data_IF_090422290260
#
_entry.id   IF_090422290260
#
_cell.length_a   1.000
_cell.length_b   1.000
_cell.length_c   1.000
_cell.angle_alpha   90.00
_cell.angle_beta   90.00
_cell.angle_gamma   90.00
#
_symmetry.space_group_name_H-M   'P 1'
#
loop_
_entity.id
_entity.type
_entity.pdbx_description
1 polymer ?
#
# COMPACT_ATOMS: atom_id res chain seq x y z
N UNK A 1 -17.33 11.44 10.46
CA UNK A 1 -15.78 11.44 10.15
C UNK A 1 -15.68 10.28 11.62
N UNK A 2 -15.03 9.50 10.40
CA UNK A 2 -14.74 7.79 11.43
C UNK A 2 -12.70 7.82 11.48
N UNK A 3 -12.39 8.00 12.12
CA UNK A 3 -10.92 7.84 12.55
C UNK A 3 -10.52 6.45 12.46
N UNK A 4 -9.77 6.36 11.67
CA UNK A 4 -8.80 5.50 11.64
C UNK A 4 -8.00 5.34 12.72
N UNK A 5 -8.12 5.01 14.16
CA UNK A 5 -7.71 5.08 14.88
C UNK A 5 -6.37 3.89 15.11
N UNK A 6 -5.18 4.08 14.30
CA UNK A 6 -4.44 2.71 14.43
C UNK A 6 -3.60 2.72 15.67
N UNK A 7 -4.12 2.02 16.78
CA UNK A 7 -3.27 1.79 18.01
C UNK A 7 -2.17 0.38 17.80
N UNK A 8 -0.96 0.56 18.27
CA UNK A 8 0.27 0.16 17.64
C UNK A 8 0.19 -0.33 19.28
N UNK A 9 0.93 -1.88 18.81
CA UNK A 9 1.53 -2.56 20.34
C UNK A 9 2.78 -2.70 19.53
N UNK A 10 3.66 -2.40 20.78
CA UNK A 10 4.88 -2.74 21.18
C UNK A 10 5.72 -3.82 19.80
N UNK A 11 7.03 -2.77 19.32
CA UNK A 11 7.61 -3.51 18.55
C UNK A 11 8.88 -4.51 19.69
N UNK A 12 8.26 -5.98 19.74
CA UNK A 12 9.03 -6.93 20.38
C UNK A 12 10.37 -6.96 19.94
N UNK A 13 11.11 -7.94 20.71
CA UNK A 13 12.61 -7.86 20.93
C UNK A 13 13.18 -8.91 19.25
N UNK A 14 12.76 -8.38 18.78
CA UNK A 14 12.61 -9.60 17.24
C UNK A 14 12.54 -8.63 15.92
N UNK A 15 12.42 -7.31 16.50
CA UNK A 15 12.34 -6.22 15.20
C UNK A 15 10.65 -6.27 14.39
N UNK A 16 10.10 -7.09 14.40
CA UNK A 16 8.98 -6.79 13.91
C UNK A 16 7.76 -6.16 14.39
N UNK A 17 7.26 -5.30 13.59
CA UNK A 17 6.19 -4.94 13.79
C UNK A 17 4.60 -5.24 13.91
N UNK A 18 3.65 -4.93 14.61
CA UNK A 18 2.35 -5.41 14.43
C UNK A 18 1.85 -3.90 13.88
N UNK A 19 0.67 -4.18 12.93
CA UNK A 19 -0.11 -3.31 13.04
C UNK A 19 -1.37 -3.62 13.36
N UNK A 20 -2.39 -2.61 13.74
CA UNK A 20 -4.00 -2.62 14.30
C UNK A 20 -4.70 -1.53 13.35
N UNK A 21 -5.50 -2.09 12.73
CA UNK A 21 -6.15 -1.54 12.09
C UNK A 21 -7.55 -1.25 13.13
N UNK A 22 -8.81 0.40 13.01
CA UNK A 22 -9.40 0.64 14.22
C UNK A 22 -10.77 -0.36 14.23
N UNK A 23 -11.32 -0.81 12.97
CA UNK A 23 -12.39 -1.38 12.88
C UNK A 23 -12.01 -3.19 13.33
N UNK A 24 -10.94 -3.35 13.00
CA UNK A 24 -10.58 -4.50 13.09
C UNK A 24 -9.78 -4.89 14.42
N UNK A 25 -10.31 -5.99 15.32
CA UNK A 25 -9.21 -6.05 17.04
C UNK A 25 -8.45 -7.12 16.69
N UNK A 26 -8.07 -7.25 15.18
CA UNK A 26 -6.73 -8.28 14.79
C UNK A 26 -5.44 -7.70 14.67
N UNK A 27 -4.39 -7.59 15.77
CA UNK A 27 -3.09 -7.64 15.28
C UNK A 27 -2.55 -8.45 14.16
N UNK A 28 -2.04 -7.46 13.05
CA UNK A 28 -1.48 -7.68 11.62
C UNK A 28 0.14 -7.75 11.85
N UNK A 29 0.79 -8.71 11.31
CA UNK A 29 2.36 -8.80 11.03
C UNK A 29 2.73 -7.94 9.94
N UNK A 30 3.86 -7.15 10.58
CA UNK A 30 4.42 -6.23 9.40
C UNK A 30 5.60 -7.41 8.88
N UNK A 31 5.54 -7.13 7.46
CA UNK A 31 7.06 -7.41 7.12
C UNK A 31 8.44 -6.64 7.19
N UNK A 32 9.37 -7.00 7.70
CA UNK A 32 10.66 -6.59 8.05
C UNK A 32 11.19 -5.23 6.86
N UNK A 33 10.90 -5.71 5.45
CA UNK A 33 10.64 -4.84 4.30
C UNK A 33 9.73 -3.51 4.52
N UNK A 34 9.02 -3.60 3.15
CA UNK A 34 7.99 -2.56 2.49
C UNK A 34 6.91 -3.05 3.19
N UNK A 35 6.06 -2.34 3.87
CA UNK A 35 5.00 -2.43 4.07
C UNK A 35 4.04 -1.45 3.13
N UNK A 36 3.15 -2.00 2.21
CA UNK A 36 2.34 -1.32 1.39
C UNK A 36 0.52 -0.99 2.04
N UNK A 37 0.01 0.07 2.41
CA UNK A 37 -1.69 -0.10 2.90
C UNK A 37 -2.07 1.10 2.04
N UNK A 38 -2.59 0.34 1.11
CA UNK A 38 -3.91 0.94 0.25
C UNK A 38 -5.40 1.17 0.58
N UNK A 39 -6.21 1.79 0.02
CA UNK A 39 -7.69 1.64 -0.15
C UNK A 39 -8.31 3.07 -1.01
N UNK A 40 -9.65 2.90 -1.49
CA UNK A 40 -10.16 3.44 -2.05
C UNK A 40 -10.45 4.90 -1.93
N UNK A 41 -10.05 4.68 -0.36
CA UNK A 41 -10.47 6.18 0.22
C UNK A 41 -9.75 6.97 1.09
N UNK A 42 -8.97 7.51 0.39
CA UNK A 42 -8.27 8.44 0.83
C UNK A 42 -8.16 9.06 2.03
N UNK A 43 -9.59 9.49 2.43
CA UNK A 43 -9.74 10.53 3.78
C UNK A 43 -9.92 9.27 5.06
N UNK A 44 -9.59 8.01 4.96
CA UNK A 44 -9.39 7.18 6.10
C UNK A 44 -7.98 6.91 6.84
N UNK A 45 -7.23 7.89 5.86
CA UNK A 45 -5.76 7.29 6.20
C UNK A 45 -4.85 8.70 6.01
N UNK A 46 -5.44 9.35 6.01
CA UNK A 46 -4.90 11.16 6.45
C UNK A 46 -4.91 10.74 7.94
N UNK A 47 -5.53 10.50 8.66
CA UNK A 47 -5.30 10.11 10.29
C UNK A 47 -4.83 9.55 11.10
N UNK A 48 -4.21 8.47 10.05
CA UNK A 48 -2.85 7.23 10.83
C UNK A 48 -1.59 7.92 10.51
N UNK A 49 -1.76 9.20 9.63
CA UNK A 49 -0.08 9.72 10.09
C UNK A 49 0.15 10.12 11.69
N UNK A 50 -0.99 11.07 12.55
CA UNK A 50 -0.67 11.37 13.90
C UNK A 50 -0.25 10.12 14.70
N UNK A 51 -0.68 8.97 14.18
CA UNK A 51 -0.84 8.11 15.16
C UNK A 51 0.55 7.40 15.31
N UNK A 52 1.28 7.03 13.49
CA UNK A 52 2.20 6.33 13.02
C UNK A 52 3.93 6.95 13.48
N UNK A 53 3.72 8.34 13.95
CA UNK A 53 4.72 9.29 14.68
C UNK A 53 5.34 8.95 16.04
N UNK A 54 4.88 7.85 16.69
CA UNK A 54 5.33 7.17 17.56
C UNK A 54 6.28 6.03 17.56
N UNK A 55 6.46 6.09 16.80
CA UNK A 55 7.48 4.92 16.27
C UNK A 55 9.00 5.45 16.15
N UNK A 56 9.78 5.75 16.42
CA UNK A 56 11.34 5.84 16.52
C UNK A 56 11.87 5.60 15.35
N UNK A 57 11.29 3.82 15.16
CA UNK A 57 12.29 2.99 14.39
C UNK A 57 11.35 2.60 12.68
N UNK A 58 10.46 3.73 12.75
CA UNK A 58 9.59 2.70 11.32
C UNK A 58 9.74 4.76 10.49
N UNK A 59 9.94 4.36 9.36
CA UNK A 59 10.10 4.89 8.08
C UNK A 59 8.14 4.90 7.68
N UNK A 60 7.63 6.11 7.59
CA UNK A 60 6.24 6.08 6.73
C UNK A 60 6.40 7.32 6.03
N UNK A 61 5.60 7.28 5.12
CA UNK A 61 5.36 7.74 3.85
C UNK A 61 3.91 7.35 3.20
N UNK A 62 3.77 8.90 2.92
CA UNK A 62 1.99 8.82 2.22
C UNK A 62 2.61 9.26 0.93
N UNK A 63 1.97 8.43 -0.52
CA UNK A 63 2.13 9.01 -1.13
C UNK A 63 0.35 9.04 -2.15
N UNK A 64 -0.13 9.94 -2.35
CA UNK A 64 -1.65 10.41 -2.91
C UNK A 64 -1.45 10.42 -4.65
N UNK A 65 -2.53 10.06 -4.64
CA UNK A 65 -2.59 10.61 -6.42
C UNK A 65 -3.45 11.73 -6.97
N UNK A 66 -4.03 12.25 -5.93
CA UNK A 66 -5.25 13.33 -5.86
C UNK A 66 -5.00 14.39 -5.34
N UNK A 67 -3.44 14.35 -4.72
CA UNK A 67 -3.40 15.57 -3.89
C UNK A 67 -3.48 16.95 -4.94
N UNK A 68 -3.20 18.32 -4.82
CA UNK A 68 -3.02 19.23 -5.25
C UNK A 68 -1.95 19.43 -5.54
N UNK A 69 -0.65 18.03 -5.29
CA UNK A 69 0.64 18.18 -5.61
C UNK A 69 1.10 16.51 -6.48
N UNK A 70 0.47 16.91 -7.37
CA UNK A 70 0.15 15.65 -8.80
C UNK A 70 1.68 15.31 -8.66
N UNK A 71 2.06 14.61 -8.03
CA UNK A 71 3.25 13.76 -8.78
C UNK A 71 3.71 12.95 -10.02
N UNK A 72 4.47 13.84 -10.52
CA UNK A 72 4.91 12.86 -11.72
C UNK A 72 5.44 11.90 -11.83
N UNK A 73 4.63 10.40 -12.65
CA UNK A 73 5.53 9.61 -13.24
C UNK A 73 6.74 9.14 -12.34
N UNK A 74 7.64 10.24 -13.26
CA UNK A 74 9.26 10.11 -13.10
C UNK A 74 9.44 10.60 -11.51
N UNK A 75 8.78 11.41 -10.88
CA UNK A 75 9.25 11.79 -9.11
C UNK A 75 8.16 10.51 -8.19
N UNK A 76 7.58 9.53 -8.94
CA UNK A 76 7.08 8.28 -8.02
C UNK A 76 8.49 7.28 -8.15
N UNK A 77 8.83 7.38 -9.85
CA UNK A 77 9.95 6.44 -9.82
C UNK A 77 11.41 6.51 -8.39
N UNK A 78 11.49 7.86 -9.01
CA UNK A 78 12.39 8.16 -7.40
C UNK A 78 12.54 8.11 -6.26
N UNK A 79 10.90 8.29 -5.54
CA UNK A 79 10.73 8.08 -4.61
C UNK A 79 10.51 6.55 -4.33
N UNK A 80 10.11 5.73 -5.08
CA UNK A 80 10.11 4.01 -4.81
C UNK A 80 11.76 4.17 -4.48
N UNK A 81 12.43 4.32 -5.73
CA UNK A 81 13.93 4.14 -5.86
C UNK A 81 14.62 4.37 -4.51
N UNK A 82 14.05 5.70 -3.66
CA UNK A 82 14.70 5.62 -2.30
C UNK A 82 14.11 5.27 -1.31
N UNK A 83 13.09 4.78 -1.14
CA UNK A 83 12.16 3.41 -0.13
C UNK A 83 13.18 2.73 -0.35
N UNK A 84 13.31 1.92 -1.68
CA UNK A 84 14.31 0.92 -1.52
C UNK A 84 15.34 0.70 -1.08
N UNK A 85 16.37 1.98 -1.26
CA UNK A 85 17.68 1.96 -0.81
C UNK A 85 17.91 2.40 0.57
N UNK A 86 16.82 3.12 0.89
CA UNK A 86 16.59 2.45 2.47
C UNK A 86 16.58 1.11 3.13
N UNK A 87 15.53 0.48 2.76
CA UNK A 87 15.49 -0.65 2.80
C UNK A 87 16.02 -1.38 3.40
N UNK A 88 17.30 -2.11 2.19
CA UNK A 88 18.29 -2.10 1.64
C UNK A 88 19.12 -2.44 2.74
N UNK A 89 18.98 -1.03 3.74
CA UNK A 89 20.23 -0.56 4.89
C UNK A 89 19.08 -0.60 5.84
N UNK A 90 18.03 -1.85 5.76
CA UNK A 90 17.72 -2.49 7.10
C UNK A 90 16.65 -1.60 8.00
N UNK A 91 16.00 -0.42 7.06
CA UNK A 91 14.67 0.33 7.78
C UNK A 91 13.66 -0.45 7.48
N UNK A 92 12.64 -0.26 8.36
CA UNK A 92 11.47 -0.61 7.98
C UNK A 92 10.38 0.48 7.29
N UNK A 93 9.58 -0.28 6.71
CA UNK A 93 8.91 1.13 5.85
C UNK A 93 7.30 0.96 5.91
N UNK A 94 6.63 1.80 6.14
CA UNK A 94 5.38 1.65 6.35
C UNK A 94 4.45 2.98 5.11
N UNK A 95 4.18 2.21 3.77
CA UNK A 95 3.83 3.03 2.79
C UNK A 95 2.59 3.34 2.35
N UNK A 96 1.89 4.40 3.02
CA UNK A 96 0.20 4.53 2.64
C UNK A 96 0.25 5.20 1.04
N UNK A 97 -0.23 4.49 0.10
CA UNK A 97 -0.30 4.97 -1.29
C UNK A 97 -2.09 4.83 -1.83
N UNK A 98 -2.29 4.92 -2.80
CA UNK A 98 -3.32 5.16 -3.47
C UNK A 98 -3.13 4.41 -5.17
N UNK A 99 -1.67 5.30 -5.17
CA UNK A 99 -1.01 5.13 -6.56
C UNK A 99 -0.77 3.95 -6.86
N UNK A 100 -1.72 3.28 -8.35
CA UNK A 100 -1.20 1.22 -8.49
C UNK A 100 0.43 1.54 -9.13
N UNK A 101 0.42 2.59 -9.82
CA UNK A 101 1.93 3.02 -10.50
C UNK A 101 3.24 2.82 -9.44
N UNK A 102 2.76 3.31 -8.44
CA UNK A 102 3.90 3.56 -7.18
C UNK A 102 3.90 1.93 -6.59
N UNK A 103 3.00 1.56 -6.84
CA UNK A 103 2.85 0.13 -5.90
C UNK A 103 3.91 -0.57 -6.88
N UNK A 104 3.60 -1.01 -8.02
CA UNK A 104 4.20 -1.78 -8.95
C UNK A 104 5.52 -1.67 -8.89
N UNK A 105 6.21 0.06 -9.13
CA UNK A 105 7.22 0.22 -8.95
C UNK A 105 8.06 -0.52 -7.72
N UNK A 106 7.29 0.28 -6.51
CA UNK A 106 8.25 -0.55 -5.30
C UNK A 106 7.85 -1.92 -5.71
N UNK A 107 7.21 -3.17 -6.32
CA UNK A 107 7.10 -3.95 -5.94
C UNK A 107 7.97 -4.97 -6.78
N UNK A 108 8.60 -4.02 -8.46
CA UNK A 108 9.53 -4.32 -8.98
C UNK A 108 10.69 -4.24 -9.00
N UNK A 109 11.60 -2.95 -7.89
CA UNK A 109 12.43 -2.75 -7.17
C UNK A 109 12.75 -3.43 -6.51
N UNK A 110 11.73 -3.97 -5.30
CA UNK A 110 11.75 -4.51 -4.11
C UNK A 110 12.44 -6.28 -4.59
N UNK A 111 11.72 -6.87 -5.80
CA UNK A 111 11.97 -7.90 -6.38
C UNK A 111 13.12 -8.29 -6.52
N UNK A 112 13.81 -7.24 -7.42
CA UNK A 112 15.17 -6.78 -7.97
C UNK A 112 16.47 -6.98 -6.52
N UNK A 113 15.66 -6.36 -5.39
CA UNK A 113 16.83 -6.47 -4.05
C UNK A 113 16.49 -6.67 -2.98
N UNK A 114 15.68 -7.96 -3.16
CA UNK A 114 15.20 -9.17 -2.43
C UNK A 114 14.49 -8.82 -1.12
N UNK A 115 13.91 -7.74 -1.04
CA UNK A 115 13.10 -7.34 -0.30
C UNK A 115 11.81 -7.70 -0.06
N UNK A 116 11.71 -7.82 1.29
CA UNK A 116 10.11 -8.44 1.60
C UNK A 116 9.24 -7.29 1.52
N UNK A 117 8.02 -8.00 0.68
CA UNK A 117 6.72 -6.61 0.85
C UNK A 117 5.73 -7.15 1.35
N UNK A 118 5.00 -6.68 1.93
CA UNK A 118 3.16 -7.05 2.53
C UNK A 118 2.32 -6.00 2.00
N UNK A 119 1.27 -6.78 1.24
CA UNK A 119 0.22 -5.42 0.62
C UNK A 119 -1.00 -5.56 2.07
N UNK A 120 -1.54 -4.59 2.72
CA UNK A 120 -2.86 -4.44 3.06
C UNK A 120 -3.83 -4.01 2.25
N UNK A 121 -4.62 -4.10 1.71
CA UNK A 121 -5.71 -3.63 1.21
C UNK A 121 -7.10 -3.45 1.86
N UNK A 122 -7.37 -2.03 2.22
CA UNK A 122 -8.59 -1.28 2.96
C UNK A 122 -9.71 -1.63 2.01
N UNK A 123 -10.85 -2.11 2.09
CA UNK A 123 -11.93 -2.03 0.89
C UNK A 123 -13.39 -2.03 1.84
N UNK A 124 -14.18 -1.76 1.28
CA UNK A 124 -15.60 -1.80 1.47
C UNK A 124 -16.66 -2.76 1.24
N UNK A 125 -16.60 -3.73 1.95
CA UNK A 125 -18.06 -4.49 1.83
C UNK A 125 -19.34 -4.51 2.42
N UNK A 126 -20.03 -4.34 1.56
CA UNK A 126 -21.48 -3.90 2.60
C UNK A 126 -21.35 -2.65 3.27
N UNK A 127 -20.67 -1.94 3.05
CA UNK A 127 -20.57 -0.20 3.73
C UNK A 127 -20.05 -0.92 5.33
N UNK A 128 -19.51 -1.69 5.11
CA UNK A 128 -18.50 -2.47 6.34
C UNK A 128 -16.90 -2.53 5.82
N UNK A 129 -16.18 -1.78 6.55
CA UNK A 129 -15.01 -1.60 6.17
C UNK A 129 -13.98 -3.17 6.86
N UNK A 130 -13.40 -3.82 5.31
CA UNK A 130 -12.63 -5.05 5.51
C UNK A 130 -11.18 -4.66 5.19
N UNK A 131 -10.27 -6.09 5.22
CA UNK A 131 -9.10 -5.51 5.42
C UNK A 131 -8.43 -7.00 4.71
N UNK A 132 -7.95 -6.84 3.88
CA UNK A 132 -7.09 -8.49 3.13
C UNK A 132 -5.54 -7.91 3.06
N UNK A 133 -4.87 -9.28 3.40
CA UNK A 133 -3.07 -8.59 3.12
C UNK A 133 -2.75 -10.06 2.42
N UNK A 134 -1.28 -9.79 2.02
CA UNK A 134 -0.83 -10.65 1.31
C UNK A 134 0.36 -10.87 0.59
N UNK A 135 1.67 -11.04 0.84
CA UNK A 135 2.96 -10.59 0.08
C UNK A 135 2.75 -10.69 -1.35
N UNK A 136 1.64 -11.48 -2.07
CA UNK A 136 1.64 -10.98 -3.40
C UNK A 136 0.72 -9.94 -3.66
N UNK A 137 0.64 -9.03 -4.74
CA UNK A 137 0.07 -8.34 -4.80
C UNK A 137 -1.36 -8.57 -5.91
N UNK A 138 -0.52 -9.54 -6.88
CA UNK A 138 -2.20 -10.37 -7.42
C UNK A 138 -2.74 -11.05 -6.68
N UNK A 139 -2.22 -11.77 -5.71
CA UNK A 139 -3.86 -12.45 -4.82
C UNK A 139 -4.52 -11.47 -3.91
N UNK A 140 -4.43 -9.97 -4.22
CA UNK A 140 -5.28 -9.36 -3.40
C UNK A 140 -7.00 -9.08 -4.19
N UNK A 141 -7.95 -9.73 -3.77
CA UNK A 141 -9.29 -10.17 -4.65
C UNK A 141 -10.21 -8.68 -5.07
N UNK A 142 -9.73 -7.88 -3.65
CA UNK A 142 -10.91 -6.67 -3.47
C UNK A 142 -9.90 -5.60 -3.46
N UNK A 143 -8.80 -5.73 -4.79
CA UNK A 143 -7.90 -4.39 -4.85
C UNK A 143 -8.72 -3.64 -6.06
N UNK A 144 -9.39 -2.49 -5.82
CA UNK A 144 -10.00 -1.57 -6.93
C UNK A 144 -9.23 -1.00 -7.72
N UNK A 145 -8.35 -0.91 -7.39
CA UNK A 145 -7.46 -0.07 -8.34
C UNK A 145 -6.57 -0.69 -9.60
N UNK A 146 -6.47 -2.25 -9.13
CA UNK A 146 -6.13 -3.47 -10.04
C UNK A 146 -7.37 -3.53 -11.01
N UNK A 147 -8.40 -3.79 -10.56
CA UNK A 147 -9.58 -4.71 -11.03
C UNK A 147 -9.95 -3.32 -12.34
N UNK A 148 -10.09 -1.74 -11.67
CA UNK A 148 -10.29 -0.75 -12.28
C UNK A 148 -9.58 -0.63 -13.90
N UNK A 149 -7.96 -0.91 -13.42
CA UNK A 149 -7.20 -0.70 -14.33
C UNK A 149 -6.99 -1.79 -15.92
N UNK A 150 -7.20 -3.21 -15.40
CA UNK A 150 -8.05 -4.09 -15.90
C UNK A 150 -9.15 -4.11 -16.56
N UNK A 151 -9.94 -3.25 -15.71
CA UNK A 151 -11.43 -3.26 -16.45
C UNK A 151 -10.75 -2.36 -17.80
N UNK A 152 -9.93 -1.16 -17.79
CA UNK A 152 -10.05 0.08 -18.47
C UNK A 152 -9.23 -0.64 -19.84
N UNK A 153 -8.18 -1.61 -19.51
CA UNK A 153 -7.18 -1.92 -20.62
C UNK A 153 -7.77 -3.25 -21.38
N UNK A 154 -9.03 -3.77 -20.82
CA UNK A 154 -9.75 -4.79 -21.91
C UNK A 154 -10.63 -3.96 -21.98
N UNK A 155 -11.41 -2.80 -21.64
CA UNK A 155 -12.39 -2.04 -22.41
C UNK A 155 -11.49 -1.48 -23.95
N UNK A 156 -9.60 -1.08 -23.72
CA UNK A 156 -9.14 -0.74 -25.02
C UNK A 156 -8.91 -1.58 -26.25
N UNK A 157 -8.76 -2.63 -25.71
CA UNK A 157 -8.36 -4.05 -26.25
C UNK A 157 -9.68 -4.04 -27.11
N UNK A 158 -10.60 -4.19 -26.47
CA UNK A 158 -11.94 -4.58 -27.10
C UNK A 158 -12.34 -3.35 -28.23
N UNK A 159 -11.94 -2.24 -27.94
CA UNK A 159 -12.20 -0.68 -29.28
C UNK A 159 -11.03 -0.74 -30.19
N UNK A 160 -9.87 -0.99 -29.68
CA UNK A 160 -8.89 -1.31 -31.12
C UNK A 160 -7.86 -1.81 -31.46
N UNK A 161 -8.60 -3.50 -30.89
CA UNK A 161 -8.33 -4.93 -31.62
C UNK A 161 -9.43 -5.86 -31.35
N UNK A 162 -10.54 -5.20 -31.69
CA UNK A 162 -11.69 -6.00 -31.67
C UNK A 162 -11.52 -7.75 -31.94
N UNK A 163 -10.60 -7.92 -32.56
CA UNK A 163 -10.45 -9.24 -33.27
C UNK A 163 -9.29 -10.31 -31.90
N UNK A 164 -8.93 -9.88 -31.18
CA UNK A 164 -8.34 -10.38 -29.85
C UNK A 164 -9.41 -10.42 -28.67
N UNK A 165 -10.43 -10.22 -28.82
CA UNK A 165 -11.58 -10.66 -27.75
C UNK A 165 -12.36 -11.83 -28.32
N UNK A 166 -11.91 -13.14 -27.75
CA UNK A 166 -12.44 -14.27 -28.02
C UNK A 166 -13.05 -14.57 -26.42
#
# INVERSE_FOLDING_TARGET
MHYLDCDYASVTDNKIGEIRFPRDNKFRKLSLGINIVTSDYMYDLDNVADTLKRFDDWHITYIWTDSKNRMHPTNLKDQAERIVAFAEKQYQWIVFTDSLFFIKELRLLSKQKNLDLKYFNLYFKDNILEIEESDDLYSLNNLSLMNKSIAQFNREISIYNPDFVD
#
